data_IF_623280918637
#
_entry.id   IF_623280918637
#
_cell.length_a   1.000
_cell.length_b   1.000
_cell.length_c   1.000
_cell.angle_alpha   90.00
_cell.angle_beta   90.00
_cell.angle_gamma   90.00
#
_symmetry.space_group_name_H-M   'P 1'
#
loop_
_entity.id
_entity.type
_entity.pdbx_description
1 polymer ?
#
# COMPACT_ATOMS: atom_id res chain seq x y z
N UNK A 1 -8.10 -1.85 4.21
CA UNK A 1 -7.57 -2.67 3.88
C UNK A 1 -6.04 -2.41 3.92
N UNK A 2 -5.39 -3.77 5.04
CA UNK A 2 -3.69 -3.40 5.32
C UNK A 2 -3.46 -4.56 3.84
N UNK A 3 -2.06 -4.48 2.86
CA UNK A 3 -1.53 -4.82 2.19
C UNK A 3 -0.36 -5.19 1.76
N UNK A 4 0.63 -6.73 1.90
CA UNK A 4 1.76 -6.54 1.86
C UNK A 4 2.31 -7.26 1.04
N UNK A 5 3.46 -6.26 -0.02
CA UNK A 5 3.84 -6.60 -1.23
C UNK A 5 4.66 -7.73 -1.46
N UNK A 6 4.38 -8.52 -1.97
CA UNK A 6 5.39 -9.60 -2.20
C UNK A 6 6.94 -9.56 -2.85
N UNK A 7 7.59 -10.56 -2.80
CA UNK A 7 9.23 -9.61 -3.41
C UNK A 7 9.26 -9.57 -4.78
N UNK A 8 8.65 -10.10 -5.61
CA UNK A 8 8.73 -9.59 -7.00
C UNK A 8 7.33 -9.33 -7.36
N UNK A 9 6.97 -8.54 -8.17
CA UNK A 9 6.10 -8.04 -8.77
C UNK A 9 6.10 -8.72 -10.64
N UNK A 10 5.33 -9.82 -10.86
CA UNK A 10 5.45 -10.46 -12.17
C UNK A 10 4.58 -9.45 -13.17
N UNK A 11 4.74 -9.72 -14.44
CA UNK A 11 4.22 -9.50 -15.60
C UNK A 11 2.45 -9.38 -15.00
N UNK A 12 1.78 -8.44 -14.94
CA UNK A 12 0.38 -8.57 -14.68
C UNK A 12 -0.12 -8.33 -13.64
N UNK A 13 0.58 -7.76 -12.52
CA UNK A 13 0.65 -7.85 -11.11
C UNK A 13 0.05 -6.32 -10.82
N UNK A 14 -0.46 -5.60 -11.94
CA UNK A 14 -0.64 -3.82 -12.04
C UNK A 14 -2.06 -4.54 -12.46
N UNK A 15 -2.35 -5.23 -13.36
CA UNK A 15 -4.27 -5.44 -13.27
C UNK A 15 -4.89 -6.05 -12.85
N UNK A 16 -3.76 -7.49 -11.67
CA UNK A 16 -4.30 -8.26 -10.72
C UNK A 16 -4.78 -7.11 -9.47
N UNK A 17 -4.01 -6.18 -9.23
CA UNK A 17 -3.95 -4.78 -8.35
C UNK A 17 -5.03 -3.92 -8.17
N UNK A 18 -4.74 -3.60 -9.58
CA UNK A 18 -6.54 -3.12 -9.79
C UNK A 18 -7.72 -3.67 -9.38
N UNK A 19 -7.73 -4.96 -10.36
CA UNK A 19 -9.21 -5.81 -9.58
C UNK A 19 -8.84 -5.86 -8.34
N UNK A 20 -8.04 -5.79 -7.57
CA UNK A 20 -8.13 -6.01 -6.09
C UNK A 20 -8.63 -4.84 -5.54
N UNK A 21 -8.10 -3.21 -6.15
CA UNK A 21 -8.72 -2.43 -5.22
C UNK A 21 -10.17 -2.15 -5.62
N UNK A 22 -10.53 -2.49 -6.74
CA UNK A 22 -11.70 -2.28 -7.13
C UNK A 22 -13.39 -3.04 -6.32
N UNK A 23 -12.13 -4.35 -6.30
CA UNK A 23 -12.87 -5.80 -4.82
C UNK A 23 -13.32 -4.91 -3.78
N UNK A 24 -11.84 -4.61 -3.21
CA UNK A 24 -11.50 -3.58 -1.55
C UNK A 24 -12.81 -2.73 -1.65
N UNK A 25 -13.18 -1.49 -3.00
CA UNK A 25 -13.80 -0.35 -2.70
C UNK A 25 -15.15 -0.73 -2.85
N UNK A 26 -15.41 -1.86 -3.93
CA UNK A 26 -17.54 -2.56 -4.01
C UNK A 26 -17.71 -3.34 -3.28
N UNK A 27 -16.94 -4.68 -3.18
CA UNK A 27 -17.51 -5.87 -2.38
C UNK A 27 -17.22 -5.44 -0.94
N UNK A 28 -16.27 -4.68 -0.23
CA UNK A 28 -15.75 -4.70 1.22
C UNK A 28 -16.10 -3.75 1.75
N UNK A 29 -16.70 -2.64 0.85
CA UNK A 29 -16.66 -1.39 1.44
C UNK A 29 -15.87 -0.89 2.18
N UNK A 30 -14.06 -0.87 1.91
CA UNK A 30 -13.19 -0.38 2.19
C UNK A 30 -13.33 1.25 1.74
N UNK A 31 -12.76 1.97 2.66
CA UNK A 31 -12.46 3.55 2.60
C UNK A 31 -11.41 3.96 1.85
N UNK A 32 -9.67 2.87 2.55
CA UNK A 32 -8.63 3.15 2.77
C UNK A 32 -8.30 1.63 2.54
N UNK A 33 -7.15 2.14 1.44
CA UNK A 33 -5.98 1.09 1.15
C UNK A 33 -4.27 1.23 2.12
N UNK A 34 -3.78 0.69 2.63
CA UNK A 34 -2.50 0.95 2.93
C UNK A 34 -1.79 0.12 2.91
N UNK A 35 -0.58 -0.05 2.12
CA UNK A 35 0.49 -0.44 1.41
C UNK A 35 1.85 -1.04 2.73
N UNK A 36 1.85 -1.88 2.89
CA UNK A 36 2.85 -2.11 4.82
C UNK A 36 4.91 -2.66 3.19
N UNK A 37 5.59 -1.84 3.67
CA UNK A 37 6.61 -2.05 2.67
C UNK A 37 7.53 -2.32 3.99
N UNK A 38 8.56 -3.24 3.57
CA UNK A 38 9.46 -3.40 5.09
C UNK A 38 10.27 -2.84 4.74
N UNK A 39 11.41 -1.92 4.95
CA UNK A 39 12.41 -1.16 5.37
C UNK A 39 13.90 -2.17 4.64
N UNK A 40 14.04 -3.19 5.65
CA UNK A 40 14.89 -4.22 4.78
C UNK A 40 14.75 -4.91 3.61
N UNK A 41 14.21 -4.52 2.80
CA UNK A 41 14.08 -4.95 1.28
C UNK A 41 14.66 -4.02 0.16
N UNK A 42 15.62 -5.10 -0.27
CA UNK A 42 16.53 -4.66 -1.60
C UNK A 42 15.74 -3.98 -2.27
N UNK A 43 14.15 -4.07 -2.92
CA UNK A 43 13.58 -3.21 -4.36
C UNK A 43 12.65 -2.11 -3.70
N UNK A 44 12.74 -2.26 -2.22
CA UNK A 44 12.04 -0.85 -1.17
C UNK A 44 11.94 0.53 -2.34
N UNK A 45 12.71 0.91 -2.85
CA UNK A 45 12.63 2.23 -3.22
C UNK A 45 11.92 1.86 -4.86
N UNK A 46 12.14 0.84 -5.50
CA UNK A 46 11.15 0.62 -6.86
C UNK A 46 9.82 0.72 -6.52
N UNK A 47 9.40 -0.17 -5.32
CA UNK A 47 8.04 -0.71 -4.94
C UNK A 47 7.06 0.71 -3.97
N UNK A 48 8.20 1.86 -3.64
CA UNK A 48 7.65 2.86 -2.91
C UNK A 48 7.32 3.62 -4.23
N UNK A 49 7.98 4.27 -5.33
CA UNK A 49 7.88 4.86 -6.63
C UNK A 49 6.80 4.05 -7.27
N UNK A 50 6.77 3.42 -7.35
CA UNK A 50 5.68 2.47 -8.13
C UNK A 50 4.26 2.75 -8.05
N UNK A 51 4.57 2.47 -6.35
CA UNK A 51 2.89 3.07 -5.17
C UNK A 51 2.71 4.15 -5.35
N UNK A 52 3.30 5.41 -4.84
CA UNK A 52 3.41 6.24 -5.31
C UNK A 52 3.13 7.03 -6.72
N UNK A 53 3.65 6.65 -7.76
CA UNK A 53 2.63 6.39 -9.28
C UNK A 53 1.59 5.85 -9.68
N UNK A 54 0.66 5.15 -8.85
CA UNK A 54 -0.91 4.98 -8.62
C UNK A 54 -1.13 5.55 -7.97
N UNK A 55 -0.92 6.82 -7.48
CA UNK A 55 -1.44 7.66 -6.48
C UNK A 55 -1.59 7.43 -5.14
N UNK A 56 -0.33 6.45 -4.45
CA UNK A 56 -0.73 6.19 -3.20
C UNK A 56 0.24 7.29 -2.52
N UNK A 57 0.24 7.69 -1.25
CA UNK A 57 0.98 8.52 -0.28
C UNK A 57 1.21 8.37 0.69
N UNK A 58 2.85 8.35 1.09
CA UNK A 58 3.34 8.57 2.16
C UNK A 58 2.44 8.55 3.36
N UNK A 59 2.25 7.70 4.34
CA UNK A 59 1.35 7.88 5.55
C UNK A 59 2.13 9.17 6.44
N UNK A 60 1.29 10.08 7.04
CA UNK A 60 2.48 11.15 7.65
C UNK A 60 2.86 10.43 9.26
N UNK A 61 3.38 10.22 9.29
CA UNK A 61 4.56 10.31 11.34
C UNK A 61 3.05 10.61 11.85
N UNK A 62 2.67 11.38 12.24
CA UNK A 62 1.67 12.57 13.10
C UNK A 62 -0.03 12.19 12.96
N UNK A 63 -0.14 10.89 11.85
CA UNK A 63 -1.72 10.97 11.19
C UNK A 63 -1.99 9.69 12.30
N UNK A 64 -3.53 9.60 13.14
CA UNK A 64 -3.96 8.93 13.75
C UNK A 64 -3.52 7.34 13.61
N UNK A 65 -4.18 7.26 12.20
CA UNK A 65 -4.02 6.12 12.17
C UNK A 65 -2.65 5.65 11.78
N UNK A 66 -1.36 6.33 12.07
CA UNK A 66 0.15 5.68 12.28
C UNK A 66 -0.13 5.75 13.66
N UNK A 67 -0.50 5.92 14.68
CA UNK A 67 -0.38 5.64 16.09
C UNK A 67 -0.89 4.19 16.21
N UNK A 68 -1.88 3.75 15.67
CA UNK A 68 -2.52 2.48 15.82
C UNK A 68 -1.08 1.77 14.80
N UNK A 69 -0.77 1.36 13.53
CA UNK A 69 0.12 0.54 13.26
C UNK A 69 1.48 0.71 12.92
N UNK A 70 1.97 1.77 14.12
CA UNK A 70 3.56 1.89 14.10
C UNK A 70 4.22 0.85 14.38
N UNK A 71 4.91 0.64 13.14
CA UNK A 71 5.94 -0.33 13.38
C UNK A 71 7.29 -0.09 12.91
N UNK A 72 8.18 -0.08 13.20
CA UNK A 72 9.61 0.41 13.18
C UNK A 72 10.24 0.33 11.60
N UNK A 73 10.01 -0.97 11.22
CA UNK A 73 10.46 -1.77 10.53
C UNK A 73 9.91 -1.61 9.04
N UNK A 74 8.68 -0.71 9.24
CA UNK A 74 7.99 -0.90 7.77
C UNK A 74 7.57 0.75 7.67
N UNK A 75 7.40 1.11 6.44
CA UNK A 75 6.82 2.14 5.62
C UNK A 75 5.87 2.12 4.89
N UNK A 76 4.91 2.70 5.45
CA UNK A 76 3.36 2.87 5.23
C UNK A 76 3.08 3.68 4.01
N UNK A 77 2.52 3.39 2.94
CA UNK A 77 1.96 4.66 1.90
C UNK A 77 0.23 3.87 2.20
N UNK A 78 -0.51 5.21 1.84
CA UNK A 78 -2.15 5.05 1.83
C UNK A 78 -2.41 5.70 0.87
N UNK A 79 -3.67 4.86 0.57
CA UNK A 79 -4.64 5.57 -0.67
C UNK A 79 -6.51 5.34 -0.31
N UNK A 80 -6.66 6.78 -0.56
CA UNK A 80 -8.13 6.70 -0.46
C UNK A 80 -8.93 6.27 -1.18
N UNK A 81 -9.89 5.12 -0.99
CA UNK A 81 -10.87 4.62 -2.17
C UNK A 81 -11.88 5.77 -2.28
N UNK A 82 -12.58 6.00 -3.32
CA UNK A 82 -13.56 7.20 -3.46
C UNK A 82 -15.17 6.22 -3.19
#
# INVERSE_FOLDING_TARGET
MYLRVPGVLQSGSKESFMLLLDFAEEQLRCTNCIICVQKSRPDRATLLRTFMFMGFQPLPPNSPMMREIAKPDYIFLHYNMQ
#
